data_IF_629868765115
#
_entry.id   IF_629868765115
#
_cell.length_a   1.000
_cell.length_b   1.000
_cell.length_c   1.000
_cell.angle_alpha   90.00
_cell.angle_beta   90.00
_cell.angle_gamma   90.00
#
_symmetry.space_group_name_H-M   'P 1'
#
loop_
_entity.id
_entity.type
_entity.pdbx_description
1 polymer ?
#
# COMPACT_ATOMS: atom_id res chain seq x y z
N UNK A 1 -33.91 -0.61 -23.02
CA UNK A 1 -32.92 -0.72 -21.91
C UNK A 1 -31.68 -0.26 -22.32
N UNK A 2 -31.21 1.07 -22.13
CA UNK A 2 -29.44 1.44 -22.60
C UNK A 2 -28.47 0.71 -21.31
N UNK A 3 -27.22 0.94 -22.05
CA UNK A 3 -26.01 0.58 -21.45
C UNK A 3 -26.19 1.26 -20.04
N UNK A 4 -26.35 2.64 -20.17
CA UNK A 4 -26.60 3.43 -19.01
C UNK A 4 -26.50 3.07 -17.58
N UNK A 5 -28.35 2.14 -17.17
CA UNK A 5 -28.53 1.70 -16.45
C UNK A 5 -27.43 0.52 -15.65
N UNK A 6 -26.57 -0.28 -16.89
CA UNK A 6 -25.85 -1.11 -16.18
C UNK A 6 -24.40 -0.64 -15.97
N UNK A 7 -24.41 0.37 -16.69
CA UNK A 7 -22.51 1.65 -16.25
C UNK A 7 -23.11 2.15 -14.69
N UNK A 8 -24.54 2.65 -14.14
CA UNK A 8 -24.79 2.99 -12.89
C UNK A 8 -24.57 2.53 -12.13
N UNK A 9 -25.21 0.81 -12.16
CA UNK A 9 -25.31 -0.48 -11.25
C UNK A 9 -23.79 -0.33 -11.03
N UNK A 10 -22.67 -0.71 -11.91
CA UNK A 10 -20.87 -0.64 -11.62
C UNK A 10 -20.29 0.36 -11.19
N UNK A 11 -20.61 1.64 -11.22
CA UNK A 11 -20.30 2.85 -10.79
C UNK A 11 -20.43 3.08 -9.14
N UNK A 12 -21.14 1.99 -8.87
CA UNK A 12 -21.82 1.92 -7.05
C UNK A 12 -21.07 0.74 -6.74
N UNK A 13 -20.01 0.62 -6.88
CA UNK A 13 -18.74 -0.12 -6.17
C UNK A 13 -18.86 0.43 -4.89
N UNK A 14 -19.33 -0.51 -3.78
CA UNK A 14 -19.24 -0.83 -2.67
C UNK A 14 -17.75 -0.28 -1.66
N UNK A 15 -16.88 -0.52 -2.37
CA UNK A 15 -15.37 -0.34 -2.52
C UNK A 15 -15.10 0.80 -2.32
N UNK A 16 -15.36 1.60 -0.69
CA UNK A 16 -15.08 3.12 -0.57
C UNK A 16 -13.69 3.31 0.17
N UNK A 17 -14.14 4.29 0.68
CA UNK A 17 -12.30 4.58 1.21
C UNK A 17 -11.65 3.81 2.59
N UNK A 18 -12.75 2.80 2.82
CA UNK A 18 -12.23 1.60 3.70
C UNK A 18 -11.03 0.89 3.24
N UNK A 19 -11.62 0.53 2.19
CA UNK A 19 -10.15 -0.65 1.21
C UNK A 19 -9.60 0.38 0.79
N UNK A 20 -9.46 1.43 0.40
CA UNK A 20 -8.46 2.78 0.00
C UNK A 20 -7.36 2.38 1.03
N UNK A 21 -8.26 2.82 2.36
CA UNK A 21 -7.11 2.94 3.43
C UNK A 21 -6.38 2.27 4.30
N UNK A 22 -7.22 0.84 3.97
CA UNK A 22 -6.49 -0.86 3.84
C UNK A 22 -5.32 -0.83 3.02
N UNK A 23 -6.08 -0.43 1.74
CA UNK A 23 -4.66 -1.07 0.79
C UNK A 23 -3.04 -0.06 0.94
N UNK A 24 -3.51 1.32 1.38
CA UNK A 24 -2.35 2.52 2.06
C UNK A 24 -1.61 1.98 2.94
N UNK A 25 -2.70 1.25 4.27
CA UNK A 25 -1.92 1.16 5.07
C UNK A 25 -0.45 0.11 5.20
N UNK A 26 -1.59 -1.05 4.28
CA UNK A 26 -0.76 -2.69 4.01
C UNK A 26 0.73 -2.04 3.12
N UNK A 27 0.58 -1.27 2.21
CA UNK A 27 1.14 -0.45 1.33
C UNK A 27 2.50 0.10 2.30
N UNK A 28 1.96 0.81 3.13
CA UNK A 28 3.23 1.94 3.81
C UNK A 28 3.56 0.70 4.86
N UNK A 29 3.23 0.21 5.46
CA UNK A 29 3.57 -0.85 6.28
C UNK A 29 4.76 -1.95 5.84
N UNK A 30 4.36 -2.33 4.96
CA UNK A 30 4.91 -3.46 4.04
C UNK A 30 6.72 -2.83 3.22
N UNK A 31 6.32 -1.91 3.03
CA UNK A 31 7.47 -1.45 1.98
C UNK A 31 7.99 -0.54 3.20
N UNK A 32 7.84 0.22 4.30
CA UNK A 32 8.22 0.92 5.27
C UNK A 32 9.10 -0.47 5.92
N UNK A 33 9.12 -1.90 6.08
CA UNK A 33 9.55 -2.81 6.96
C UNK A 33 10.73 -3.13 5.52
N UNK A 34 10.37 -3.16 4.18
CA UNK A 34 11.71 -3.42 3.27
C UNK A 34 12.61 -2.27 3.74
N UNK A 35 12.53 -1.34 3.68
CA UNK A 35 12.99 -0.12 3.60
C UNK A 35 13.86 -0.33 4.71
N UNK A 36 13.26 -0.60 5.70
CA UNK A 36 13.81 -0.49 7.24
C UNK A 36 15.26 -1.30 7.40
N UNK A 37 15.38 -2.35 6.43
CA UNK A 37 16.72 -3.63 6.07
C UNK A 37 17.85 -2.73 6.19
N UNK A 38 17.93 -1.81 5.21
CA UNK A 38 19.09 -0.69 5.49
C UNK A 38 18.83 0.17 6.49
N UNK A 39 17.54 1.21 6.47
CA UNK A 39 17.65 1.96 7.55
C UNK A 39 17.72 1.80 9.14
N UNK A 40 17.42 0.49 9.58
CA UNK A 40 17.44 0.23 10.85
C UNK A 40 17.08 0.53 12.12
N UNK A 41 15.72 1.13 11.62
CA UNK A 41 14.86 2.60 12.65
C UNK A 41 13.55 1.78 13.78
N UNK A 42 13.93 1.85 14.82
CA UNK A 42 13.09 1.09 15.24
C UNK A 42 11.81 2.06 15.78
N UNK A 43 12.15 2.94 15.06
CA UNK A 43 10.93 4.37 15.17
C UNK A 43 9.96 3.72 13.77
N UNK A 44 10.55 3.43 12.31
CA UNK A 44 10.38 3.30 11.59
C UNK A 44 9.65 2.14 11.62
N UNK A 45 10.03 0.88 12.13
CA UNK A 45 9.34 -0.52 12.85
C UNK A 45 7.93 -0.29 13.24
N UNK A 46 7.91 0.52 14.35
CA UNK A 46 6.88 0.74 15.26
C UNK A 46 6.01 1.54 14.59
N UNK A 47 6.01 2.27 13.00
CA UNK A 47 5.07 3.10 12.84
C UNK A 47 4.43 1.75 11.40
N UNK A 48 5.32 0.72 10.90
CA UNK A 48 4.90 -0.19 9.69
C UNK A 48 4.44 -1.27 10.54
N UNK A 49 4.65 -1.46 11.88
CA UNK A 49 3.84 -1.92 12.97
C UNK A 49 2.37 -1.51 13.24
N UNK A 50 1.91 -0.17 13.70
CA UNK A 50 0.94 0.25 13.79
C UNK A 50 0.40 0.30 12.77
N UNK A 51 0.58 0.59 10.99
CA UNK A 51 -0.10 1.15 10.27
C UNK A 51 -0.56 -1.03 9.82
N UNK A 52 0.50 -1.68 9.78
CA UNK A 52 -0.25 -3.21 9.66
C UNK A 52 -1.70 -3.90 10.20
N UNK A 53 -1.08 -3.38 11.82
CA UNK A 53 -2.50 -3.56 12.68
C UNK A 53 -3.63 -2.35 11.84
N UNK A 54 -3.65 -1.24 12.33
CA UNK A 54 -5.12 -0.55 11.69
C UNK A 54 -5.29 -0.70 10.09
N UNK A 55 -4.63 -1.15 9.15
CA UNK A 55 -4.86 -1.74 8.28
C UNK A 55 -6.24 -3.01 7.68
N UNK A 56 -5.00 -4.30 8.90
CA UNK A 56 -5.90 -5.12 8.62
C UNK A 56 -7.06 -5.06 9.68
N UNK A 57 -7.18 -4.16 10.53
CA UNK A 57 -8.28 -3.87 11.47
C UNK A 57 -9.51 -3.23 10.72
N UNK A 58 -8.92 -2.19 9.53
CA UNK A 58 -9.98 -1.73 8.77
C UNK A 58 -10.19 -2.93 7.83
N UNK A 59 -9.57 -3.57 6.74
CA UNK A 59 -10.23 -5.06 6.47
C UNK A 59 -10.87 -5.56 7.04
N UNK A 60 -10.67 -6.36 7.97
CA UNK A 60 -11.51 -6.61 9.60
C UNK A 60 -12.41 -6.27 9.87
N UNK A 61 -12.96 -4.88 9.55
CA UNK A 61 -14.34 -4.66 9.93
C UNK A 61 -15.04 -4.43 8.68
N UNK A 62 -14.57 -4.70 7.14
CA UNK A 62 -15.60 -5.00 6.28
C UNK A 62 -16.32 -6.40 5.93
N UNK A 63 -15.41 -7.24 6.30
CA UNK A 63 -15.69 -8.64 6.99
C UNK A 63 -17.34 -8.76 7.95
N UNK A 64 -18.59 -8.16 7.10
CA UNK A 64 -19.52 -8.38 7.42
C UNK A 64 -19.84 -9.76 8.93
N UNK A 65 -18.89 -10.56 8.87
CA UNK A 65 -18.90 -11.47 10.09
C UNK A 65 -17.80 -11.88 10.66
N UNK A 66 -16.81 -11.11 11.57
CA UNK A 66 -16.16 -10.76 11.90
C UNK A 66 -15.75 -12.25 13.01
N UNK A 67 -17.19 -12.20 13.97
CA UNK A 67 -17.26 -13.32 14.85
C UNK A 67 -16.57 -14.74 14.43
N UNK A 68 -16.99 -15.02 13.12
CA UNK A 68 -17.16 -15.95 12.56
C UNK A 68 -15.88 -16.75 12.52
N UNK A 69 -14.62 -15.66 12.13
CA UNK A 69 -12.79 -15.58 11.71
C UNK A 69 -12.20 -16.79 12.28
N UNK A 70 -12.46 -16.82 13.53
CA UNK A 70 -11.92 -17.87 14.61
C UNK A 70 -12.49 -18.84 13.96
N UNK A 71 -13.76 -19.50 13.82
CA UNK A 71 -14.41 -20.47 13.71
C UNK A 71 -14.10 -21.39 12.22
N UNK A 72 -13.94 -20.54 11.24
CA UNK A 72 -13.66 -20.98 10.28
C UNK A 72 -12.14 -21.16 9.97
N UNK A 73 -11.13 -20.15 10.90
CA UNK A 73 -9.93 -20.70 10.88
C UNK A 73 -9.41 -22.30 11.20
N UNK A 74 -10.29 -22.55 12.92
CA UNK A 74 -10.17 -23.66 13.43
C UNK A 74 -11.06 -24.20 12.03
N UNK A 75 -12.18 -24.57 11.97
CA UNK A 75 -12.35 -25.36 10.71
C UNK A 75 -11.51 -25.93 9.74
N UNK A 76 -10.95 -24.80 8.97
CA UNK A 76 -9.77 -24.62 7.84
C UNK A 76 -8.43 -25.68 8.29
N UNK A 77 -8.17 -25.22 9.56
CA UNK A 77 -7.12 -26.50 10.24
C UNK A 77 -7.64 -27.79 10.64
N UNK A 78 -8.63 -27.38 11.17
CA UNK A 78 -9.02 -29.46 11.49
C UNK A 78 -8.93 -30.08 10.62
N UNK A 79 -9.86 -29.66 9.85
CA UNK A 79 -10.36 -30.39 8.26
C UNK A 79 -9.02 -30.22 7.46
N UNK A 80 -8.21 -29.26 7.02
CA UNK A 80 -7.13 -29.42 6.47
C UNK A 80 -8.18 -28.96 4.86
N UNK A 81 -8.95 -27.99 5.03
CA UNK A 81 -9.88 -27.48 3.98
C UNK A 81 -9.06 -25.70 3.34
N UNK A 82 -7.32 -25.98 2.98
CA UNK A 82 -6.60 -25.04 3.39
C UNK A 82 -6.67 -24.72 1.81
N UNK A 83 -7.66 -23.61 0.96
CA UNK A 83 -7.41 -23.13 0.21
C UNK A 83 -7.02 -22.13 -0.30
N UNK A 84 -5.79 -22.89 -0.81
CA UNK A 84 -3.78 -21.90 -1.31
C UNK A 84 -4.61 -21.05 -2.74
N UNK A 85 -5.72 -21.72 -3.60
CA UNK A 85 -5.96 -21.10 -4.34
C UNK A 85 -6.70 -19.65 -4.67
N UNK A 86 -7.14 -19.09 -3.18
CA UNK A 86 -8.06 -18.31 -3.09
C UNK A 86 -7.25 -17.66 -2.74
N UNK A 87 -6.96 -16.51 -3.32
CA UNK A 87 -5.94 -14.94 -2.83
C UNK A 87 -6.13 -14.09 -1.76
N UNK A 88 -7.56 -14.33 -1.30
CA UNK A 88 -8.40 -14.10 -0.13
C UNK A 88 -7.90 -14.75 1.18
N UNK A 89 -7.98 -16.40 1.19
CA UNK A 89 -7.12 -16.84 2.13
C UNK A 89 -5.29 -16.58 2.18
N UNK A 90 -5.19 -16.55 1.14
CA UNK A 90 -3.10 -16.53 1.32
C UNK A 90 -3.52 -14.83 1.97
N UNK A 91 -4.24 -13.63 1.61
CA UNK A 91 -4.25 -12.47 2.09
C UNK A 91 -4.40 -12.49 3.99
N UNK A 92 -5.35 -13.38 4.54
CA UNK A 92 -5.47 -13.41 5.63
C UNK A 92 -4.49 -14.37 6.18
N UNK A 93 -3.65 -15.06 5.46
CA UNK A 93 -2.25 -16.12 5.95
C UNK A 93 -1.26 -14.57 6.23
N UNK A 94 -0.70 -13.76 5.39
CA UNK A 94 0.05 -13.05 4.93
C UNK A 94 -0.09 -11.60 5.93
N UNK A 95 -1.63 -11.19 6.13
CA UNK A 95 -1.45 -10.27 7.53
C UNK A 95 -1.91 -10.74 8.38
N UNK A 96 -2.12 -11.87 8.79
CA UNK A 96 -1.93 -12.57 10.28
C UNK A 96 -0.70 -12.77 10.82
N UNK A 97 0.35 -13.33 9.67
CA UNK A 97 1.67 -13.38 10.31
C UNK A 97 2.37 -12.46 10.34
N UNK A 98 2.17 -11.05 9.42
CA UNK A 98 2.13 -9.83 9.38
C UNK A 98 2.08 -9.17 10.96
N UNK A 99 1.27 -9.38 11.09
CA UNK A 99 0.75 -8.41 12.55
C UNK A 99 1.00 -9.19 13.55
N UNK A 100 1.58 -10.50 13.88
CA UNK A 100 1.60 -11.29 15.14
C UNK A 100 3.32 -10.93 15.10
N UNK A 101 4.07 -11.47 13.87
CA UNK A 101 5.35 -11.17 13.88
C UNK A 101 5.66 -9.72 14.53
N UNK A 102 4.90 -8.61 13.32
CA UNK A 102 5.50 -7.01 13.71
C UNK A 102 5.29 -7.04 15.21
N UNK A 103 4.14 -7.17 15.99
CA UNK A 103 3.47 -7.17 17.59
C UNK A 103 4.75 -7.68 18.32
N UNK A 104 5.14 -8.69 17.75
CA UNK A 104 5.49 -9.70 19.06
C UNK A 104 7.31 -8.86 18.89
N UNK A 105 7.71 -8.63 17.45
CA UNK A 105 8.90 -8.12 17.47
C UNK A 105 8.97 -6.31 18.42
N UNK A 106 8.08 -5.38 17.95
CA UNK A 106 8.03 -4.15 18.91
C UNK A 106 7.82 -4.23 20.02
N UNK A 107 6.58 -5.06 20.86
CA UNK A 107 6.93 -6.01 21.63
C UNK A 107 8.25 -6.18 22.60
N UNK A 108 8.79 -6.71 22.28
CA UNK A 108 10.22 -7.48 22.51
C UNK A 108 11.48 -5.81 22.57
N UNK A 109 11.27 -5.35 21.52
CA UNK A 109 12.53 -4.16 21.13
C UNK A 109 11.98 -2.95 22.00
N UNK A 110 10.59 -2.66 22.49
CA UNK A 110 10.09 -1.77 23.63
C UNK A 110 10.85 -2.22 24.71
N UNK A 111 10.16 -3.79 25.29
CA UNK A 111 10.73 -4.36 26.58
C UNK A 111 12.55 -4.24 26.74
N UNK A 112 12.92 -4.47 25.61
CA UNK A 112 14.52 -4.63 25.53
C UNK A 112 15.43 -3.17 26.38
N UNK A 113 14.70 -2.33 24.82
CA UNK A 113 15.00 -0.41 25.16
C UNK A 113 14.81 -0.43 26.76
N UNK A 114 13.34 -0.72 27.53
CA UNK A 114 13.28 -0.06 28.80
C UNK A 114 13.96 -0.92 30.10
N UNK A 115 14.31 -2.34 29.55
CA UNK A 115 15.23 -2.74 30.75
C UNK A 115 17.12 -2.77 30.18
N UNK A 116 17.31 -1.44 29.34
CA UNK A 116 18.74 -1.10 28.99
C UNK A 116 19.36 -2.40 28.10
N UNK A 117 18.17 -3.49 27.43
CA UNK A 117 19.61 -4.93 27.34
C UNK A 117 18.75 -4.93 25.37
N UNK A 118 19.70 -5.48 24.65
CA UNK A 118 19.39 -5.28 23.54
C UNK A 118 19.00 -7.07 23.49
N UNK A 119 17.82 -6.77 22.02
CA UNK A 119 16.95 -8.33 21.76
C UNK A 119 17.21 -9.00 20.81
N UNK A 120 18.26 -10.00 20.67
CA UNK A 120 19.09 -10.46 19.53
C UNK A 120 18.49 -10.92 18.45
N UNK A 121 17.13 -11.67 18.88
CA UNK A 121 16.33 -12.18 17.59
C UNK A 121 15.58 -11.35 16.93
N UNK A 122 15.62 -10.07 17.47
CA UNK A 122 14.16 -9.18 17.20
C UNK A 122 15.22 -8.06 16.03
N UNK A 123 16.75 -7.73 16.64
CA UNK A 123 17.57 -6.74 15.43
C UNK A 123 18.54 -8.10 15.04
N UNK A 124 18.19 -9.16 14.60
CA UNK A 124 18.81 -10.02 14.08
C UNK A 124 18.67 -9.52 12.05
N UNK A 125 19.69 -10.49 11.65
CA UNK A 125 19.69 -9.94 9.83
C UNK A 125 18.60 -10.59 9.44
N UNK A 126 18.49 -12.01 9.74
CA UNK A 126 17.85 -12.87 9.91
C UNK A 126 15.99 -12.33 9.56
N UNK A 127 16.21 -11.95 10.96
CA UNK A 127 14.55 -11.19 11.16
C UNK A 127 14.48 -10.46 10.15
N UNK A 128 15.40 -9.28 10.06
CA UNK A 128 15.47 -8.17 8.94
C UNK A 128 15.02 -8.36 8.00
N UNK A 129 15.59 -9.35 7.39
CA UNK A 129 15.22 -9.87 5.97
C UNK A 129 13.56 -10.71 6.00
N UNK A 130 13.54 -11.58 7.04
CA UNK A 130 11.81 -12.28 6.81
C UNK A 130 11.07 -10.82 6.70
N UNK A 131 11.16 -9.96 7.96
CA UNK A 131 10.27 -8.65 7.68
C UNK A 131 10.10 -7.70 6.05
N UNK A 132 11.23 -7.73 5.77
CA UNK A 132 11.18 -7.25 4.40
C UNK A 132 10.86 -7.78 3.18
N UNK A 133 10.99 -9.42 3.50
CA UNK A 133 10.70 -10.32 2.43
C UNK A 133 8.92 -10.41 2.64
N UNK A 134 8.69 -10.34 4.03
CA UNK A 134 6.92 -10.40 4.90
C UNK A 134 5.99 -9.08 3.67
N UNK A 135 7.03 -7.85 4.69
CA UNK A 135 6.67 -6.79 4.22
C UNK A 135 5.71 -6.62 2.18
N UNK A 136 6.93 -7.03 1.63
CA UNK A 136 7.00 -7.10 0.05
C UNK A 136 5.68 -7.48 -0.32
N UNK A 137 5.49 -8.94 0.46
CA UNK A 137 4.38 -10.11 0.10
C UNK A 137 2.96 -9.26 0.31
N UNK A 138 3.31 -9.05 1.58
CA UNK A 138 2.08 -8.42 1.93
C UNK A 138 1.65 -6.97 1.22
N UNK A 139 2.38 -5.85 0.40
CA UNK A 139 2.21 -5.49 -0.39
C UNK A 139 1.81 -5.16 -1.53
N UNK A 140 2.70 -6.51 -2.18
CA UNK A 140 2.17 -6.96 -3.54
C UNK A 140 0.57 -8.05 -3.64
N UNK A 141 0.63 -8.48 -2.40
CA UNK A 141 -1.04 -9.36 -2.20
C UNK A 141 -1.94 -7.67 -2.71
N UNK A 142 -1.92 -6.71 -1.85
CA UNK A 142 -2.85 -6.33 -1.89
C UNK A 142 -3.22 -5.55 -3.45
N UNK A 143 -2.29 -5.73 -4.36
CA UNK A 143 -2.59 -5.44 -5.68
C UNK A 143 -3.15 -6.70 -5.96
N UNK A 144 -2.26 -7.92 -6.32
CA UNK A 144 -3.19 -9.36 -6.25
C UNK A 144 -4.49 -9.31 -6.30
N UNK A 145 -5.33 -9.06 -5.12
CA UNK A 145 -6.45 -9.03 -4.37
C UNK A 145 -7.33 -8.31 -5.43
N UNK A 146 -6.76 -6.95 -6.36
CA UNK A 146 -7.85 -6.09 -7.31
C UNK A 146 -7.59 -6.95 -8.10
N UNK A 147 -6.68 -7.59 -8.82
CA UNK A 147 -6.80 -8.28 -10.16
C UNK A 147 -7.59 -9.42 -9.84
N UNK A 148 -8.21 -10.39 -8.90
CA UNK A 148 -9.29 -10.99 -8.80
C UNK A 148 -10.75 -10.55 -8.86
N UNK A 149 -10.63 -8.93 -9.18
CA UNK A 149 -12.13 -8.51 -9.66
C UNK A 149 -12.34 -8.78 -11.37
N UNK A 150 -12.37 -9.97 -12.01
CA UNK A 150 -12.63 -10.62 -13.09
C UNK A 150 -13.23 -9.10 -13.87
N UNK A 151 -14.88 -9.15 -13.05
CA UNK A 151 -15.64 -8.12 -13.87
C UNK A 151 -15.19 -6.71 -13.88
N UNK A 152 -14.27 -6.60 -13.28
CA UNK A 152 -13.48 -4.62 -13.10
C UNK A 152 -12.35 -4.94 -14.14
N UNK A 153 -11.91 -4.66 -15.41
CA UNK A 153 -11.08 -4.94 -16.39
C UNK A 153 -10.05 -3.81 -16.08
N UNK A 154 -10.16 -2.87 -15.81
CA UNK A 154 -9.53 -1.48 -14.96
C UNK A 154 -8.56 -2.46 -13.68
N UNK A 155 -8.74 -2.89 -13.08
CA UNK A 155 -8.27 -3.54 -11.72
C UNK A 155 -7.70 -4.68 -12.56
N UNK A 156 -8.11 -5.89 -13.50
CA UNK A 156 -7.54 -6.74 -13.80
C UNK A 156 -6.11 -6.50 -14.33
N UNK A 157 -5.50 -6.32 -13.57
CA UNK A 157 -4.15 -6.23 -14.74
C UNK A 157 -2.79 -6.42 -13.53
N UNK A 158 -1.62 -7.24 -14.29
CA UNK A 158 -0.52 -7.45 -13.72
C UNK A 158 0.20 -6.01 -13.17
N UNK A 159 0.01 -4.88 -13.73
CA UNK A 159 0.27 -3.45 -13.26
C UNK A 159 -0.05 -3.14 -11.93
N UNK A 160 -1.14 -3.17 -11.39
CA UNK A 160 -1.44 -3.03 -9.94
C UNK A 160 -0.69 -3.36 -8.86
N UNK A 161 -0.50 -4.51 -8.83
CA UNK A 161 0.88 -5.35 -7.64
C UNK A 161 2.17 -4.25 -7.87
N UNK A 162 2.88 -4.12 -9.14
CA UNK A 162 3.72 -3.17 -8.80
C UNK A 162 3.51 -2.13 -8.68
N UNK A 163 2.48 -1.05 -9.20
CA UNK A 163 1.88 0.34 -9.13
C UNK A 163 2.01 0.13 -7.28
N UNK A 164 1.30 -0.83 -6.24
CA UNK A 164 1.44 -0.80 -5.27
C UNK A 164 2.75 -0.65 -4.38
N UNK A 165 3.52 -1.64 -5.03
CA UNK A 165 5.19 -1.77 -4.82
C UNK A 165 5.83 -0.17 -4.69
N UNK A 166 5.61 0.21 -5.75
CA UNK A 166 6.36 1.60 -6.31
C UNK A 166 6.00 2.77 -5.46
N UNK A 167 4.02 2.83 -5.07
CA UNK A 167 3.34 3.76 -4.38
C UNK A 167 3.85 3.24 -2.86
N UNK A 168 3.68 1.90 -2.80
CA UNK A 168 4.51 1.55 -1.01
C UNK A 168 5.36 2.30 -0.58
N UNK A 169 6.56 2.35 -1.57
CA UNK A 169 7.93 2.33 -1.62
C UNK A 169 8.33 3.82 -1.07
N UNK A 170 7.18 5.04 -2.09
CA UNK A 170 7.08 6.06 -1.61
C UNK A 170 6.64 6.44 -0.65
N UNK A 171 5.48 5.70 0.14
CA UNK A 171 5.05 5.92 1.33
C UNK A 171 6.27 5.60 2.24
N UNK A 172 6.84 4.92 2.42
CA UNK A 172 8.35 4.69 2.88
C UNK A 172 9.26 5.52 2.73
N UNK A 173 9.81 6.28 1.84
CA UNK A 173 10.58 7.30 1.76
C UNK A 173 10.43 8.37 2.32
N UNK A 174 8.95 8.52 1.68
CA UNK A 174 8.05 9.80 2.57
C UNK A 174 8.39 9.56 4.34
N UNK A 175 7.54 8.36 5.00
CA UNK A 175 7.82 8.10 6.45
C UNK A 175 9.22 8.31 6.62
N UNK A 176 10.23 7.89 6.06
CA UNK A 176 11.76 8.11 6.13
C UNK A 176 12.39 9.60 6.58
N UNK A 177 11.94 10.72 5.63
CA UNK A 177 11.95 11.77 5.32
C UNK A 177 11.53 12.81 6.45
N UNK A 178 10.21 12.05 6.58
CA UNK A 178 9.34 12.84 8.19
C UNK A 178 9.76 12.74 9.28
N UNK A 179 10.48 11.22 9.54
CA UNK A 179 11.41 10.90 10.66
C UNK A 179 12.37 11.38 10.89
N UNK A 180 13.32 11.34 9.90
CA UNK A 180 14.54 12.70 9.27
C UNK A 180 14.37 14.16 9.79
N UNK A 181 13.41 14.49 9.21
CA UNK A 181 13.02 16.14 9.68
C UNK A 181 12.64 16.09 11.22
N UNK A 182 12.23 15.35 11.28
CA UNK A 182 11.72 15.31 13.46
C UNK A 182 12.71 15.28 14.01
N UNK A 183 14.29 14.68 13.93
CA UNK A 183 15.47 14.24 14.39
C UNK A 183 14.89 12.93 14.89
N UNK A 184 14.60 12.18 14.55
CA UNK A 184 13.56 10.75 15.46
C UNK A 184 14.49 9.45 14.46
N UNK A 185 15.20 10.19 13.47
CA UNK A 185 15.68 8.49 12.45
C UNK A 185 17.18 8.23 13.48
N UNK A 186 17.24 7.33 14.66
CA UNK A 186 18.36 7.21 15.42
C UNK A 186 19.85 6.78 14.87
N UNK A 187 20.31 7.01 13.14
CA UNK A 187 21.21 6.91 12.59
C UNK A 187 21.20 8.05 11.45
N UNK A 188 20.51 9.33 11.95
CA UNK A 188 20.59 10.64 10.30
C UNK A 188 19.96 9.68 9.19
N UNK A 189 19.67 10.89 8.70
CA UNK A 189 19.78 10.58 7.06
C UNK A 189 20.92 9.61 6.52
N UNK A 190 20.45 8.35 5.80
CA UNK A 190 21.25 7.86 5.34
C UNK A 190 21.76 8.52 3.70
N UNK A 191 22.30 8.74 3.15
CA UNK A 191 23.07 9.59 1.62
C UNK A 191 22.73 9.29 0.72
N UNK A 192 22.31 7.56 0.35
CA UNK A 192 21.49 7.14 0.06
C UNK A 192 20.21 7.41 -0.56
N UNK A 193 19.61 7.57 0.82
CA UNK A 193 17.93 8.02 0.66
C UNK A 193 17.26 9.22 -0.38
N UNK A 194 18.26 9.99 -0.85
CA UNK A 194 17.52 11.02 -1.50
C UNK A 194 17.59 10.40 -2.89
N UNK A 195 18.77 9.48 -3.27
CA UNK A 195 18.89 9.04 -4.98
C UNK A 195 17.42 7.90 -4.93
N UNK A 196 17.39 7.21 -3.61
CA UNK A 196 16.18 6.38 -3.77
C UNK A 196 15.41 6.94 -3.76
N UNK A 197 14.47 8.06 -3.25
CA UNK A 197 13.41 8.77 -3.03
C UNK A 197 13.13 9.36 -4.82
N UNK A 198 14.52 9.52 -5.55
CA UNK A 198 14.55 9.98 -6.94
C UNK A 198 13.74 8.95 -7.95
N UNK A 199 14.25 7.94 -7.25
CA UNK A 199 14.18 6.24 -8.53
C UNK A 199 12.95 5.81 -7.96
N UNK A 200 12.59 6.20 -6.99
CA UNK A 200 11.32 5.51 -6.34
C UNK A 200 10.09 6.68 -7.41
N UNK A 201 9.84 7.71 -6.93
CA UNK A 201 9.01 8.26 -7.92
C UNK A 201 9.18 8.69 -9.35
N UNK A 202 10.46 8.61 -10.28
CA UNK A 202 10.39 8.12 -11.34
C UNK A 202 9.85 7.13 -11.75
N UNK A 203 10.39 5.61 -10.59
CA UNK A 203 9.84 4.46 -11.23
C UNK A 203 8.15 4.35 -11.02
N UNK A 204 7.73 5.14 -10.03
CA UNK A 204 6.08 4.98 -9.44
C UNK A 204 5.51 5.90 -11.00
N UNK A 205 5.72 7.16 -11.59
CA UNK A 205 5.57 8.05 -12.63
C UNK A 205 5.70 7.12 -13.56
N UNK A 206 6.33 6.05 -14.18
CA UNK A 206 6.67 5.12 -15.22
C UNK A 206 5.46 3.64 -15.31
N UNK A 207 5.46 3.28 -14.08
CA UNK A 207 4.22 2.63 -13.63
C UNK A 207 2.94 3.11 -14.07
N UNK A 208 2.78 4.34 -13.37
CA UNK A 208 1.85 4.82 -13.70
C UNK A 208 1.30 5.41 -15.22
N UNK A 209 2.24 5.56 -15.58
CA UNK A 209 1.89 5.91 -16.74
C UNK A 209 1.32 4.40 -17.67
N UNK A 210 2.61 3.46 -17.81
CA UNK A 210 1.81 2.41 -18.19
C UNK A 210 0.90 1.56 -17.59
N UNK A 211 0.06 1.43 -16.16
CA UNK A 211 -1.28 1.32 -15.96
C UNK A 211 -2.52 2.23 -16.88
N UNK A 212 -1.96 3.73 -17.01
CA UNK A 212 -3.51 3.98 -17.98
C UNK A 212 -3.20 3.82 -19.15
N UNK A 213 -2.27 3.58 -19.69
CA UNK A 213 -1.95 3.43 -21.60
C UNK A 213 -2.18 1.72 -21.73
N UNK A 214 -2.07 1.12 -20.71
CA UNK A 214 -3.32 -0.13 -20.43
C UNK A 214 -4.49 0.17 -20.47
N UNK A 215 -4.82 0.37 -19.78
CA UNK A 215 -6.56 0.88 -19.75
C UNK A 215 -6.95 1.41 -20.92
N UNK A 216 -6.43 2.33 -21.19
CA UNK A 216 -6.49 2.89 -22.68
C UNK A 216 -6.84 1.98 -23.81
N UNK A 217 -5.89 1.05 -23.38
CA UNK A 217 -5.79 0.25 -24.72
C UNK A 217 -6.81 -1.31 -24.09
N UNK A 218 -7.60 -1.31 -23.63
CA UNK A 218 -8.30 -1.82 -23.03
C UNK A 218 -9.27 -3.09 -23.57
N UNK A 219 -10.60 -3.50 -22.64
CA UNK A 219 -12.51 -3.58 -22.87
C UNK A 219 -12.53 -2.23 -22.78
N UNK A 220 -13.65 -1.96 -23.17
CA UNK A 220 -14.62 -0.63 -22.83
C UNK A 220 -14.94 -0.12 -21.55
N UNK A 221 -15.10 -1.23 -20.60
CA UNK A 221 -14.67 -1.03 -19.25
C UNK A 221 -13.75 -0.31 -18.69
N UNK A 222 -12.53 -0.75 -19.17
CA UNK A 222 -11.08 -0.63 -18.66
C UNK A 222 -11.18 1.29 -19.19
N UNK A 223 -11.17 1.02 -20.75
CA UNK A 223 -10.95 2.60 -21.30
C UNK A 223 -12.76 3.57 -20.89
N UNK A 224 -13.32 3.14 -20.26
CA UNK A 224 -14.50 3.89 -19.18
C UNK A 224 -13.61 4.00 -17.94
N UNK A 225 -12.98 3.23 -17.24
CA UNK A 225 -12.34 3.65 -16.61
C UNK A 225 -11.04 4.65 -16.36
N UNK A 226 -9.98 4.54 -17.38
CA UNK A 226 -8.80 5.47 -17.34
C UNK A 226 -9.80 6.78 -17.92
N UNK A 227 -10.49 6.85 -19.03
CA UNK A 227 -11.54 8.07 -18.55
C UNK A 227 -12.05 8.86 -17.44
N UNK A 228 -12.42 8.04 -16.38
CA UNK A 228 -12.78 8.67 -15.06
C UNK A 228 -11.74 8.90 -14.65
N UNK A 229 -10.58 8.16 -14.37
CA UNK A 229 -9.45 8.35 -14.06
C UNK A 229 -8.57 9.92 -14.63
N UNK A 230 -8.56 10.11 -16.20
CA UNK A 230 -8.06 11.74 -16.87
C UNK A 230 -8.92 12.61 -16.71
N UNK A 231 -9.84 12.54 -17.05
CA UNK A 231 -11.11 12.95 -17.38
C UNK A 231 -12.59 13.60 -16.19
N UNK A 232 -12.62 12.33 -15.74
CA UNK A 232 -14.15 12.08 -15.27
C UNK A 232 -14.01 12.50 -13.85
N UNK A 233 -15.26 11.66 -12.80
CA UNK A 233 -14.82 11.96 -11.42
C UNK A 233 -13.60 11.49 -10.82
N UNK A 234 -12.94 10.74 -10.74
CA UNK A 234 -11.82 10.15 -10.14
C UNK A 234 -10.29 11.49 -10.81
N UNK A 235 -10.75 12.39 -11.54
CA UNK A 235 -9.88 12.83 -12.32
C UNK A 235 -8.97 14.02 -10.96
N UNK A 236 -9.37 14.34 -10.21
CA UNK A 236 -9.29 15.21 -8.98
C UNK A 236 -8.47 14.52 -8.25
N UNK A 237 -8.80 13.62 -8.12
CA UNK A 237 -7.86 12.34 -7.27
C UNK A 237 -6.71 11.91 -7.76
N UNK A 238 -6.74 11.39 -9.19
CA UNK A 238 -5.41 11.58 -9.97
C UNK A 238 -4.65 12.52 -10.58
N UNK A 239 -4.86 13.56 -10.59
CA UNK A 239 -4.09 14.71 -11.18
C UNK A 239 -4.25 15.27 -9.78
N UNK A 240 -4.65 15.48 -8.83
CA UNK A 240 -4.33 16.74 -7.72
C UNK A 240 -3.73 15.66 -6.65
N UNK A 241 -4.45 14.79 -6.52
CA UNK A 241 -3.71 13.80 -5.52
C UNK A 241 -2.78 12.74 -6.17
N UNK A 242 -3.13 12.12 -6.61
CA UNK A 242 -1.74 11.18 -6.65
C UNK A 242 -0.31 11.96 -7.63
N UNK A 243 -0.77 12.62 -9.05
CA UNK A 243 0.68 13.16 -10.05
C UNK A 243 1.01 14.18 -9.07
N UNK A 244 0.25 15.39 -8.77
CA UNK A 244 0.85 16.64 -8.19
C UNK A 244 1.19 16.57 -7.03
N UNK A 245 0.68 15.73 -5.84
CA UNK A 245 1.03 15.58 -4.34
C UNK A 245 1.48 14.75 -4.55
N UNK A 246 1.62 13.35 -5.36
CA UNK A 246 2.25 12.31 -4.46
C UNK A 246 3.45 12.41 -5.82
N UNK A 247 3.76 12.71 -7.04
CA UNK A 247 4.77 12.82 -7.76
C UNK A 247 5.45 14.03 -7.60
N UNK A 248 4.74 15.03 -8.11
CA UNK A 248 5.25 15.74 -8.99
C UNK A 248 5.98 17.15 -7.25
N UNK A 249 5.23 17.30 -6.36
CA UNK A 249 5.76 17.90 -5.00
C UNK A 249 6.64 17.44 -4.68
N UNK A 250 7.00 15.92 -4.55
CA UNK A 250 8.28 15.21 -3.71
C UNK A 250 9.40 15.56 -4.31
N UNK A 251 9.14 15.00 -5.60
CA UNK A 251 10.32 15.70 -6.22
C UNK A 251 11.00 17.02 -6.60
N UNK A 252 9.97 17.76 -7.13
CA UNK A 252 10.04 19.18 -6.61
C UNK A 252 10.59 19.75 -5.21
N UNK A 253 10.23 19.72 -4.32
CA UNK A 253 10.68 19.88 -3.33
C UNK A 253 12.33 19.00 -2.78
N UNK A 254 12.48 17.97 -3.29
CA UNK A 254 13.89 17.26 -2.95
C UNK A 254 14.93 18.20 -4.89
N UNK A 255 14.49 19.16 -5.37
CA UNK A 255 15.06 19.33 -6.21
C UNK A 255 15.66 20.94 -5.57
N UNK A 256 14.47 21.74 -5.21
CA UNK A 256 14.60 22.70 -4.85
C UNK A 256 14.97 23.12 -3.45
N UNK A 257 14.75 22.16 -2.77
CA UNK A 257 15.04 22.45 -0.83
C UNK A 257 15.61 21.61 -0.31
N UNK A 258 16.92 21.50 -0.83
CA UNK A 258 18.19 20.43 -0.15
C UNK A 258 18.59 21.15 0.61
N UNK A 259 18.21 20.17 2.28
CA UNK A 259 18.84 20.45 3.65
C UNK A 259 18.07 21.41 4.49
N UNK A 260 16.46 21.37 3.72
CA UNK A 260 15.35 22.00 4.50
C UNK A 260 14.61 21.07 5.19
N UNK A 261 14.92 20.95 6.33
CA UNK A 261 13.97 20.10 7.00
C UNK A 261 12.44 19.88 7.10
N UNK A 262 11.97 21.16 7.07
CA UNK A 262 10.74 21.90 7.14
C UNK A 262 10.38 21.43 5.69
N UNK A 263 10.72 21.30 4.44
CA UNK A 263 11.01 20.91 3.37
C UNK A 263 10.93 19.76 3.65
N UNK A 264 11.68 18.79 3.46
CA UNK A 264 11.52 17.68 3.78
C UNK A 264 10.63 16.48 4.78
N UNK A 265 9.96 17.19 5.52
CA UNK A 265 8.79 16.62 6.01
C UNK A 265 7.50 16.78 5.57
N UNK A 266 7.11 17.84 4.40
CA UNK A 266 6.33 18.38 3.64
C UNK A 266 6.38 17.73 2.26
N UNK A 267 7.42 17.27 2.10
CA UNK A 267 7.72 16.03 0.88
C UNK A 267 7.26 14.87 0.99
N UNK A 268 7.45 14.49 2.76
CA UNK A 268 7.15 13.19 3.05
C UNK A 268 5.95 12.83 3.67
N UNK A 269 4.92 14.00 3.94
CA UNK A 269 3.36 13.98 3.77
C UNK A 269 2.45 13.94 2.59
N UNK A 270 3.46 14.56 1.65
CA UNK A 270 3.00 14.67 0.31
C UNK A 270 2.93 13.20 -0.36
N UNK A 271 3.58 12.52 -0.47
CA UNK A 271 4.17 11.24 -0.74
C UNK A 271 3.06 10.03 0.31
N UNK A 272 3.23 10.47 1.47
CA UNK A 272 2.14 9.53 1.63
C UNK A 272 0.56 9.60 1.30
N UNK A 273 0.01 11.24 1.34
CA UNK A 273 -1.22 11.24 0.90
C UNK A 273 -1.20 11.16 -0.66
N UNK A 274 -0.21 11.50 -0.87
CA UNK A 274 -0.29 11.51 -2.89
C UNK A 274 -0.36 9.64 -3.09
N UNK A 275 -0.27 8.75 -2.45
CA UNK A 275 -0.40 7.62 -2.29
C UNK A 275 -1.38 6.79 -1.61
N UNK A 276 -2.38 7.35 -0.93
CA UNK A 276 -3.31 7.39 -0.58
C UNK A 276 -4.92 7.38 -1.69
N UNK A 277 -4.38 8.90 -2.07
CA UNK A 277 -4.42 9.17 -3.44
C UNK A 277 -4.71 8.54 -4.31
N UNK A 278 -3.78 8.13 -4.80
CA UNK A 278 -3.91 6.73 -5.83
C UNK A 278 -4.50 5.85 -5.96
N UNK A 279 -4.40 5.44 -4.59
CA UNK A 279 -5.11 3.83 -4.59
C UNK A 279 -7.01 4.03 -4.55
N UNK A 280 -7.36 5.81 -3.90
CA UNK A 280 -8.86 5.93 -3.79
C UNK A 280 -9.25 6.26 -5.50
N UNK A 281 -7.83 6.61 -6.31
CA UNK A 281 -8.38 7.09 -7.54
C UNK A 281 -8.65 5.83 -8.28
N UNK A 282 -8.03 5.15 -8.51
CA UNK A 282 -7.93 3.46 -9.20
C UNK A 282 -9.10 3.03 -7.96
N UNK A 283 -9.31 3.17 -7.12
CA UNK A 283 -10.53 1.92 -6.80
C UNK A 283 -11.61 2.84 -7.22
N UNK A 284 -12.39 4.01 -6.58
CA UNK A 284 -13.24 4.84 -7.52
C UNK A 284 -13.59 5.10 -9.50
N UNK A 285 -12.68 4.64 -10.14
CA UNK A 285 -12.69 4.36 -11.65
C UNK A 285 -12.97 3.08 -11.47
N UNK A 286 -13.14 2.29 -10.93
CA UNK A 286 -13.39 0.86 -11.35
C UNK A 286 -14.91 0.59 -12.19
N UNK A 287 -15.03 0.02 -13.29
CA UNK A 287 -16.26 0.02 -14.12
C UNK A 287 -16.57 -1.55 -14.69
N UNK A 288 -17.75 -2.01 -14.49
CA UNK A 288 -17.93 -3.31 -14.93
C UNK A 288 -17.98 -3.43 -15.98
N UNK A 289 -17.14 -4.63 -16.79
CA UNK A 289 -18.02 -4.94 -17.94
C UNK A 289 -19.35 -5.03 -18.08
N UNK A 290 -19.65 -4.53 -19.45
CA UNK A 290 -21.01 -5.07 -19.28
C UNK A 290 -21.67 -5.99 -19.79
N UNK A 291 -22.40 -7.27 -19.40
CA UNK A 291 -22.77 -8.07 -19.95
C UNK A 291 -23.90 -7.98 -21.03
N UNK A 292 -23.36 -8.67 -22.40
CA UNK A 292 -24.21 -8.62 -23.54
C UNK A 292 -24.53 -9.89 -23.56
N UNK A 293 -26.03 -9.83 -23.20
CA UNK A 293 -26.62 -11.48 -23.41
C UNK A 293 -27.52 -11.16 -24.51
#
# INVERSE_FOLDING_TARGET
MTADILTNQAAASHWAWTIALFLWLVGLSGMALFLNLWLKSRRVFYTATAAAVLGTLLVLSHLGRLLNLPAAAWHALTNWSLNFSSWMFIGICILSVLCIVTILQSAALWRGAKAGKDCPWATSSGMAWFDAVLGVAATAYSGFLLTQAVGVPLWNTAIIPVLWIFSGLACAVGLAEILNACQKLERGEPAWLYNVSWGVHIGEAFVLFAFVMTAFNGSTAAVAGAQSLVSGDAAWLFWGGAVVLGLILPMAIAWIAKGCRMMAFASGVCAILGALALRAAVLFAGYFEPVIW
#
